data_IF_524462756325
#
_entry.id   IF_524462756325
#
_cell.length_a   1.000
_cell.length_b   1.000
_cell.length_c   1.000
_cell.angle_alpha   90.00
_cell.angle_beta   90.00
_cell.angle_gamma   90.00
#
_symmetry.space_group_name_H-M   'P 1'
#
loop_
_entity.id
_entity.type
_entity.pdbx_description
1 polymer ?
#
# COMPACT_ATOMS: atom_id res chain seq x y z
N UNK A 1 -2.09 -32.20 -27.51
CA UNK A 1 -1.89 -31.81 -25.79
C UNK A 1 -1.75 -30.80 -25.52
N UNK A 2 -2.67 -30.14 -24.57
CA UNK A 2 -2.72 -28.86 -24.17
C UNK A 2 -2.44 -28.81 -22.84
N UNK A 3 -1.18 -28.96 -22.36
CA UNK A 3 -0.21 -28.92 -21.23
C UNK A 3 -0.34 -27.18 -20.91
N UNK A 4 -1.59 -26.81 -20.65
CA UNK A 4 -1.30 -25.81 -19.95
C UNK A 4 -1.14 -26.10 -18.60
N UNK A 5 0.18 -25.77 -17.78
CA UNK A 5 0.32 -26.24 -16.29
C UNK A 5 -0.50 -24.86 -15.57
N UNK A 6 -0.83 -25.98 -15.12
CA UNK A 6 -1.58 -24.66 -13.90
C UNK A 6 -0.60 -24.17 -12.94
N UNK A 7 -0.28 -23.01 -13.10
CA UNK A 7 0.22 -22.35 -12.14
C UNK A 7 -0.18 -21.88 -11.01
N UNK A 8 0.20 -22.85 -9.50
CA UNK A 8 -0.74 -22.15 -8.92
C UNK A 8 -0.23 -21.63 -7.70
N UNK A 9 -0.24 -20.18 -7.00
CA UNK A 9 0.12 -19.84 -6.12
C UNK A 9 -0.56 -20.19 -4.88
N UNK A 10 0.05 -20.62 -3.36
CA UNK A 10 -0.78 -21.26 -2.59
C UNK A 10 -1.27 -19.92 -1.56
N UNK A 11 -0.70 -18.94 -1.94
CA UNK A 11 -1.63 -17.16 -1.62
C UNK A 11 -1.34 -16.61 -2.19
N UNK A 12 -2.18 -15.47 -2.45
CA UNK A 12 -2.65 -14.11 -2.81
C UNK A 12 -1.25 -13.44 -3.12
N UNK A 13 -1.03 -13.36 -4.61
CA UNK A 13 0.11 -12.33 -5.01
C UNK A 13 0.03 -11.04 -4.35
N UNK A 14 0.00 -10.08 -3.53
CA UNK A 14 -0.62 -8.56 -3.51
C UNK A 14 0.35 -7.91 -4.40
N UNK A 15 -0.36 -7.05 -4.88
CA UNK A 15 0.10 -6.16 -6.14
C UNK A 15 0.71 -6.98 -6.94
N UNK A 16 0.44 -7.99 -7.35
CA UNK A 16 1.21 -9.16 -8.30
C UNK A 16 0.46 -9.78 -9.14
N UNK A 17 0.65 -10.82 -9.88
CA UNK A 17 0.07 -11.67 -10.93
C UNK A 17 0.93 -13.11 -11.09
N UNK A 18 0.09 -14.20 -10.20
CA UNK A 18 1.00 -15.44 -9.84
C UNK A 18 1.01 -15.75 -11.33
N UNK A 19 2.89 -16.54 -11.48
CA UNK A 19 3.21 -16.55 -12.94
C UNK A 19 3.98 -17.88 -13.12
N UNK A 20 3.65 -18.74 -11.67
CA UNK A 20 4.60 -20.26 -11.80
C UNK A 20 4.18 -20.91 -10.52
N UNK A 21 4.91 -21.75 -9.63
CA UNK A 21 4.30 -22.07 -8.54
C UNK A 21 5.16 -21.55 -7.27
N UNK A 22 3.91 -20.63 -6.75
CA UNK A 22 4.50 -20.18 -5.35
C UNK A 22 5.31 -18.59 -6.16
N UNK A 23 4.98 -18.26 -7.23
CA UNK A 23 5.58 -17.32 -8.22
C UNK A 23 5.28 -16.42 -8.50
N UNK A 24 5.40 -15.32 -7.84
CA UNK A 24 4.50 -13.98 -7.96
C UNK A 24 5.64 -12.65 -8.86
N UNK A 25 4.91 -12.22 -9.89
CA UNK A 25 5.58 -11.21 -10.81
C UNK A 25 4.71 -9.94 -10.45
N UNK A 26 5.86 -9.15 -9.65
CA UNK A 26 5.12 -7.77 -9.37
C UNK A 26 4.37 -7.12 -10.65
N UNK A 27 3.01 -6.28 -9.86
CA UNK A 27 2.92 -5.40 -11.04
C UNK A 27 3.61 -4.10 -11.53
N UNK A 28 3.72 -3.15 -12.96
CA UNK A 28 4.39 -2.67 -12.91
C UNK A 28 4.46 -1.38 -11.79
N UNK A 29 5.99 -1.01 -11.49
CA UNK A 29 5.89 -0.13 -10.53
C UNK A 29 6.16 -0.30 -9.14
N UNK A 30 5.94 -1.88 -9.19
CA UNK A 30 5.97 -2.76 -7.49
C UNK A 30 7.02 -3.88 -7.87
N UNK A 31 7.80 -3.87 -6.30
CA UNK A 31 9.01 -4.54 -6.31
C UNK A 31 8.87 -5.79 -5.03
N UNK A 32 9.00 -7.04 -5.22
CA UNK A 32 9.02 -8.11 -3.95
C UNK A 32 9.64 -7.21 -3.24
N UNK A 33 9.61 -8.20 -2.04
CA UNK A 33 9.87 -7.91 -0.81
C UNK A 33 10.78 -9.12 -0.19
N UNK A 34 10.85 -9.22 1.11
CA UNK A 34 11.19 -10.23 1.89
C UNK A 34 10.65 -11.38 1.64
N UNK A 35 8.57 -10.84 1.53
CA UNK A 35 7.79 -12.44 1.14
C UNK A 35 7.68 -12.23 -1.01
N UNK A 36 7.76 -13.48 -1.08
CA UNK A 36 7.51 -13.83 -2.22
C UNK A 36 5.92 -13.91 -3.09
N UNK A 37 5.18 -12.92 -2.14
CA UNK A 37 3.89 -13.19 -2.29
C UNK A 37 3.11 -11.71 -2.25
N UNK A 38 3.87 -10.58 -1.46
CA UNK A 38 3.78 -9.04 -1.16
C UNK A 38 4.58 -8.26 -2.12
N UNK A 39 4.51 -7.41 -3.36
CA UNK A 39 5.18 -6.33 -3.64
C UNK A 39 4.58 -4.98 -3.03
N UNK A 40 5.83 -4.71 -2.88
CA UNK A 40 5.74 -3.04 -1.87
C UNK A 40 5.82 -1.96 -3.41
N UNK A 41 4.98 -0.73 -3.41
CA UNK A 41 5.11 -0.06 -4.07
C UNK A 41 6.64 0.63 -4.51
N UNK A 42 6.94 0.93 -5.47
CA UNK A 42 8.43 1.64 -5.67
C UNK A 42 8.51 2.87 -6.24
N UNK A 43 9.11 3.64 -5.51
CA UNK A 43 9.07 5.26 -6.35
C UNK A 43 10.96 5.15 -6.39
N UNK A 44 10.89 5.75 -7.87
CA UNK A 44 12.14 6.04 -8.23
C UNK A 44 13.22 7.00 -7.41
N UNK A 45 12.63 7.68 -6.63
CA UNK A 45 12.77 8.68 -6.02
C UNK A 45 12.95 8.28 -4.14
N UNK A 46 13.46 9.05 -3.32
CA UNK A 46 13.04 9.12 -2.20
C UNK A 46 11.84 10.29 -1.51
N UNK A 47 10.94 9.39 -0.68
CA UNK A 47 9.50 10.27 -0.13
C UNK A 47 10.52 11.29 0.99
N UNK A 48 11.32 11.05 1.33
CA UNK A 48 11.98 12.76 2.39
C UNK A 48 10.85 11.69 3.89
N UNK A 49 10.57 12.44 4.46
CA UNK A 49 9.59 12.60 5.72
C UNK A 49 8.23 11.13 5.11
N UNK A 50 8.32 11.44 3.91
CA UNK A 50 6.74 10.26 4.05
C UNK A 50 7.31 8.77 3.34
N UNK A 51 6.30 7.93 3.20
CA UNK A 51 6.30 6.89 2.43
C UNK A 51 5.77 6.59 1.04
N UNK A 52 6.41 5.44 0.19
CA UNK A 52 5.88 5.07 -0.93
C UNK A 52 4.58 4.63 -1.12
N UNK A 53 3.53 5.03 -1.61
CA UNK A 53 1.97 4.47 -1.13
C UNK A 53 1.65 3.92 -2.09
N UNK A 54 1.72 4.19 -3.48
CA UNK A 54 1.55 3.71 -4.45
C UNK A 54 2.67 4.16 -5.65
N UNK A 55 3.28 3.17 -6.82
CA UNK A 55 4.36 3.13 -7.71
C UNK A 55 4.83 4.57 -7.93
N UNK A 56 5.37 5.47 -8.21
CA UNK A 56 5.81 7.29 -8.09
C UNK A 56 5.34 7.68 -7.32
N UNK A 57 4.46 7.49 -6.17
CA UNK A 57 3.66 8.36 -5.34
C UNK A 57 4.31 8.50 -4.10
N UNK A 58 4.65 9.76 -3.51
CA UNK A 58 4.53 9.51 -1.73
C UNK A 58 3.49 10.43 -1.40
N UNK A 59 3.01 9.48 0.25
CA UNK A 59 2.10 9.53 1.04
C UNK A 59 3.31 9.91 1.94
N UNK A 60 2.56 11.62 2.57
CA UNK A 60 4.04 12.32 3.76
C UNK A 60 2.96 12.21 5.01
N UNK A 61 3.86 11.66 6.22
CA UNK A 61 3.37 11.38 7.37
C UNK A 61 4.07 12.51 8.17
N UNK A 62 3.51 13.05 9.74
CA UNK A 62 3.29 13.34 10.66
C UNK A 62 3.40 14.77 10.41
N UNK A 63 2.53 15.11 9.50
CA UNK A 63 2.13 16.33 9.21
C UNK A 63 3.33 17.38 8.17
N UNK A 64 4.34 16.28 7.43
CA UNK A 64 4.95 16.92 6.24
C UNK A 64 4.32 17.47 5.14
N UNK A 65 4.42 17.93 4.36
CA UNK A 65 3.76 18.50 2.80
C UNK A 65 4.65 18.04 1.87
N UNK A 66 3.80 17.89 0.62
CA UNK A 66 4.49 17.32 -0.48
C UNK A 66 4.87 18.45 -1.39
N UNK A 67 5.91 18.42 -1.84
CA UNK A 67 6.97 19.42 -2.66
C UNK A 67 7.01 18.32 -4.09
N UNK A 68 6.32 18.95 -4.78
CA UNK A 68 6.18 17.17 -6.16
C UNK A 68 6.36 15.78 -5.61
N UNK A 69 7.86 15.60 -5.74
CA UNK A 69 7.59 13.65 -5.09
C UNK A 69 8.29 13.92 -3.70
N UNK A 70 8.84 14.85 -2.95
CA UNK A 70 9.37 14.79 -2.15
C UNK A 70 8.27 15.00 -0.64
N UNK A 71 8.16 14.64 0.61
CA UNK A 71 8.18 14.69 1.44
C UNK A 71 8.46 15.50 2.47
N UNK A 72 8.55 16.82 2.83
CA UNK A 72 9.36 17.36 3.73
C UNK A 72 8.96 18.46 4.91
N UNK A 73 8.96 18.37 6.03
CA UNK A 73 8.55 19.32 7.47
C UNK A 73 9.46 20.37 7.16
N UNK A 74 10.25 20.71 6.62
CA UNK A 74 11.15 21.78 6.25
C UNK A 74 10.71 22.62 5.49
N UNK A 75 10.36 23.90 5.58
CA UNK A 75 10.37 25.04 4.22
C UNK A 75 11.76 25.93 4.41
N UNK A 76 11.80 25.69 2.70
CA UNK A 76 13.23 26.54 2.47
C UNK A 76 13.73 27.86 1.99
N UNK A 77 13.81 29.08 2.84
CA UNK A 77 13.98 30.08 2.14
C UNK A 77 14.65 30.54 1.11
N UNK A 78 14.05 31.63 0.23
CA UNK A 78 14.34 32.01 -0.75
C UNK A 78 14.22 33.93 -0.47
N UNK A 79 15.32 34.49 -0.28
CA UNK A 79 15.60 36.01 -0.89
C UNK A 79 14.76 36.88 -1.59
N UNK A 80 13.69 37.30 -2.35
CA UNK A 80 13.62 37.75 -3.10
C UNK A 80 13.21 38.95 -2.81
N UNK A 81 13.69 40.07 -3.23
CA UNK A 81 13.23 41.65 -3.94
C UNK A 81 11.75 42.06 -2.61
N UNK A 82 12.14 42.76 -1.40
CA UNK A 82 11.55 43.48 -0.56
C UNK A 82 10.61 43.02 0.22
N UNK A 83 10.00 41.78 0.15
CA UNK A 83 8.68 41.32 0.71
C UNK A 83 9.75 40.08 0.99
N UNK A 84 10.14 40.03 2.26
CA UNK A 84 10.81 37.82 3.03
C UNK A 84 8.96 37.36 3.23
N UNK A 85 9.33 36.41 1.90
CA UNK A 85 7.76 35.52 2.23
C UNK A 85 8.65 33.90 2.50
N UNK A 86 8.93 33.34 3.43
CA UNK A 86 9.27 32.16 3.79
C UNK A 86 8.55 32.08 5.46
N UNK A 87 7.28 31.42 5.53
CA UNK A 87 6.60 30.93 6.39
C UNK A 87 6.79 29.89 7.17
N UNK A 88 6.96 29.87 8.20
CA UNK A 88 7.39 28.88 9.76
C UNK A 88 5.99 27.62 9.34
N UNK A 89 5.76 26.60 9.75
CA UNK A 89 4.89 26.13 9.71
C UNK A 89 3.81 26.44 10.30
N UNK A 90 3.43 27.33 11.02
CA UNK A 90 2.30 28.21 11.40
C UNK A 90 1.85 29.31 10.46
N UNK A 91 2.92 29.83 9.45
CA UNK A 91 2.19 30.50 8.55
C UNK A 91 2.37 29.97 7.32
N UNK A 92 2.48 28.01 7.19
CA UNK A 92 2.26 27.80 5.79
C UNK A 92 1.16 27.15 6.08
N UNK A 93 0.85 26.69 7.67
CA UNK A 93 -0.43 26.37 7.95
C UNK A 93 -1.72 27.60 7.79
N UNK A 94 -1.16 29.00 7.95
CA UNK A 94 -2.57 30.02 7.94
C UNK A 94 -2.84 30.11 6.25
N UNK A 95 -1.91 29.78 5.27
CA UNK A 95 -1.84 30.02 3.51
C UNK A 95 -3.06 28.88 3.71
N UNK A 96 -2.82 27.18 4.03
CA UNK A 96 -3.42 26.23 3.58
C UNK A 96 -4.49 25.79 4.61
N UNK A 97 -4.20 26.54 5.37
CA UNK A 97 -5.48 25.85 6.64
C UNK A 97 -5.32 24.76 7.26
N UNK A 98 -4.04 24.19 8.10
CA UNK A 98 -3.83 23.04 9.00
C UNK A 98 -3.22 23.24 10.69
N UNK A 99 -4.17 22.38 11.53
CA UNK A 99 -3.83 22.07 12.57
C UNK A 99 -2.54 21.11 13.11
N UNK A 100 -1.41 21.69 13.70
CA UNK A 100 -0.55 20.50 14.41
C UNK A 100 -0.92 19.79 15.23
N UNK A 101 -2.18 19.04 14.98
CA UNK A 101 -2.40 17.70 15.78
C UNK A 101 -1.75 16.85 15.38
N UNK A 102 -0.36 16.54 16.05
CA UNK A 102 0.89 15.57 15.90
C UNK A 102 0.09 14.14 16.13
N UNK A 103 -0.89 13.63 15.41
CA UNK A 103 -1.03 12.49 15.22
C UNK A 103 0.12 11.45 15.76
N UNK A 104 0.20 10.57 16.63
CA UNK A 104 1.46 10.04 17.03
C UNK A 104 1.64 8.49 16.36
N UNK A 105 1.25 8.24 14.80
CA UNK A 105 1.53 7.58 14.53
C UNK A 105 2.57 7.56 13.40
N UNK A 106 3.75 7.01 13.86
CA UNK A 106 4.55 7.25 12.85
C UNK A 106 5.06 5.45 12.02
N UNK A 107 4.46 5.33 11.14
CA UNK A 107 5.22 4.43 10.42
C UNK A 107 6.04 4.48 8.88
N UNK A 108 7.09 3.58 9.27
CA UNK A 108 8.49 3.53 8.28
C UNK A 108 8.23 3.11 6.68
N UNK A 109 6.95 2.47 6.43
CA UNK A 109 6.91 1.44 5.89
C UNK A 109 5.16 1.86 5.37
N UNK A 110 4.34 1.79 3.90
CA UNK A 110 3.18 2.01 3.70
C UNK A 110 2.45 0.75 5.03
N UNK A 111 1.23 1.26 5.33
CA UNK A 111 0.14 0.14 5.75
C UNK A 111 -0.74 -0.09 4.46
N UNK A 112 0.03 -1.13 3.72
CA UNK A 112 -1.45 -1.88 2.16
C UNK A 112 -2.28 -2.13 3.27
N UNK A 113 -3.69 -1.75 2.68
CA UNK A 113 -5.12 -1.77 3.34
C UNK A 113 -5.32 -1.92 4.39
N UNK A 114 -4.85 -0.85 5.21
CA UNK A 114 -4.94 -0.20 6.51
C UNK A 114 -4.32 1.10 6.93
N UNK A 115 -4.57 1.14 8.43
CA UNK A 115 -4.09 2.99 8.33
C UNK A 115 -2.99 2.91 9.72
N UNK A 116 -1.80 4.09 9.40
CA UNK A 116 -0.81 3.87 10.57
C UNK A 116 -1.84 4.46 11.49
N UNK A 117 -1.40 3.49 12.86
CA UNK A 117 -2.45 4.03 14.16
C UNK A 117 -1.32 4.51 15.30
N UNK A 118 -0.32 3.68 15.22
CA UNK A 118 0.78 3.93 16.37
C UNK A 118 2.03 3.80 15.46
N UNK A 119 3.23 3.82 16.41
CA UNK A 119 5.06 3.86 15.88
C UNK A 119 5.27 2.14 15.04
N UNK A 120 5.16 2.43 14.28
CA UNK A 120 4.96 0.99 12.37
C UNK A 120 3.93 0.02 13.32
N UNK A 121 2.94 0.69 13.17
CA UNK A 121 1.87 -0.24 13.87
C UNK A 121 0.71 0.11 12.63
N UNK A 122 0.12 -0.87 11.96
CA UNK A 122 -0.67 -1.24 10.97
C UNK A 122 -2.18 -1.58 11.72
N UNK A 123 -3.23 -0.63 11.43
CA UNK A 123 -4.32 -1.34 11.79
C UNK A 123 -5.50 -1.80 10.57
N UNK A 124 -5.46 -2.72 10.04
CA UNK A 124 -6.01 -3.17 8.83
C UNK A 124 -7.17 -2.79 8.50
N UNK A 125 -7.53 -1.99 7.53
CA UNK A 125 -9.19 -2.00 7.21
C UNK A 125 -10.20 -2.86 7.16
N UNK A 126 -11.40 -2.87 7.51
CA UNK A 126 -12.55 -3.39 7.96
C UNK A 126 -12.71 -4.45 6.66
N UNK A 127 -12.63 -5.79 7.10
CA UNK A 127 -11.87 -7.17 6.08
C UNK A 127 -10.95 -7.83 5.38
N UNK A 128 -9.92 -6.57 6.12
CA UNK A 128 -8.92 -7.32 5.74
C UNK A 128 -7.84 -7.55 7.12
N UNK A 129 -6.65 -8.25 6.92
CA UNK A 129 -6.13 -9.20 8.13
C UNK A 129 -4.86 -9.01 8.01
N UNK A 130 -3.67 -8.77 8.92
CA UNK A 130 -2.72 -8.58 9.48
C UNK A 130 -1.50 -9.53 8.43
N UNK A 131 -0.89 -9.09 7.05
CA UNK A 131 -0.43 -10.36 6.77
C UNK A 131 1.40 -11.01 6.68
N UNK A 132 1.64 -11.36 5.80
CA UNK A 132 3.14 -11.85 6.51
C UNK A 132 3.96 -11.11 6.57
N UNK A 133 3.64 -10.18 5.88
CA UNK A 133 4.62 -8.59 6.13
C UNK A 133 3.47 -7.68 7.33
N UNK A 134 4.09 -7.36 8.05
CA UNK A 134 3.50 -6.40 9.22
C UNK A 134 3.27 -4.81 8.37
N UNK A 135 3.32 -4.42 7.47
CA UNK A 135 2.80 -3.44 6.72
C UNK A 135 1.53 -3.36 5.90
N UNK A 136 1.32 -4.86 5.61
CA UNK A 136 0.71 -5.51 4.78
C UNK A 136 -0.74 -6.45 5.04
N UNK A 137 -2.07 -5.73 5.21
CA UNK A 137 -3.12 -5.98 5.37
C UNK A 137 -3.40 -6.94 4.22
N UNK A 138 -3.78 -8.23 3.98
CA UNK A 138 -4.34 -9.11 3.11
C UNK A 138 -5.80 -9.01 3.33
N UNK A 139 -6.49 -9.34 2.23
CA UNK A 139 -8.03 -9.52 2.11
C UNK A 139 -8.87 -10.44 3.36
N UNK A 140 -9.90 -10.78 3.43
CA UNK A 140 -9.86 -11.73 4.38
C UNK A 140 -11.50 -12.24 3.91
N UNK A 141 -11.63 -13.25 3.70
CA UNK A 141 -13.01 -14.19 3.41
C UNK A 141 -13.57 -15.26 4.74
N UNK A 142 -14.71 -14.76 5.14
CA UNK A 142 -15.23 -15.40 5.74
C UNK A 142 -15.61 -17.05 5.52
N UNK A 143 -15.50 -17.12 4.23
CA UNK A 143 -15.55 -18.94 3.91
C UNK A 143 -14.37 -18.90 3.31
N UNK A 144 -14.11 -20.54 2.51
CA UNK A 144 -12.67 -20.99 1.91
C UNK A 144 -13.82 -20.32 0.33
N UNK A 145 -12.50 -20.18 -0.87
CA UNK A 145 -12.42 -19.53 -1.95
C UNK A 145 -11.98 -20.68 -2.53
N UNK A 146 -11.85 -22.48 -2.39
CA UNK A 146 -11.58 -23.07 -3.20
C UNK A 146 -10.30 -22.91 -4.35
N UNK A 147 -11.05 -23.45 -5.68
CA UNK A 147 -10.01 -22.96 -6.67
C UNK A 147 -9.99 -21.66 -7.13
N UNK A 148 -9.70 -20.86 -6.17
CA UNK A 148 -9.47 -18.94 -6.07
C UNK A 148 -9.03 -18.69 -4.97
N UNK A 149 -8.95 -17.64 -4.63
CA UNK A 149 -7.83 -16.53 -3.48
C UNK A 149 -8.89 -15.49 -3.21
N UNK A 150 -8.94 -14.97 -1.87
CA UNK A 150 -9.47 -13.86 -1.70
C UNK A 150 -9.02 -12.42 -1.95
N UNK A 151 -9.48 -12.25 -3.45
CA UNK A 151 -8.99 -10.64 -4.01
C UNK A 151 -9.32 -9.26 -3.08
N UNK A 152 -10.38 -9.20 -2.27
CA UNK A 152 -10.81 -8.47 -1.89
C UNK A 152 -11.92 -9.03 -0.50
N UNK A 153 -11.87 -8.16 0.36
CA UNK A 153 -13.04 -8.73 1.50
C UNK A 153 -14.00 -9.42 1.17
N UNK A 154 -14.38 -10.93 1.62
CA UNK A 154 -14.95 -11.59 1.07
C UNK A 154 -15.32 -11.63 -0.20
N UNK A 155 -14.50 -11.50 -1.43
CA UNK A 155 -14.49 -11.53 -2.83
C UNK A 155 -13.38 -12.49 -3.25
N UNK A 156 -13.79 -14.11 -3.65
CA UNK A 156 -13.10 -14.71 -4.20
C UNK A 156 -12.75 -13.97 -6.08
N UNK A 157 -11.36 -14.20 -6.21
CA UNK A 157 -10.89 -14.67 -7.59
C UNK A 157 -10.60 -15.85 -7.75
N UNK A 158 -11.23 -16.45 -9.16
CA UNK A 158 -11.17 -18.34 -9.28
C UNK A 158 -9.97 -18.21 -10.47
N UNK A 159 -9.21 -18.75 -9.68
CA UNK A 159 -7.77 -19.40 -10.80
C UNK A 159 -8.07 -20.73 -11.38
N UNK A 160 -7.27 -21.10 -12.32
CA UNK A 160 -7.43 -22.46 -13.27
C UNK A 160 -8.68 -22.40 -14.17
N UNK A 161 -9.48 -21.51 -14.79
CA UNK A 161 -10.78 -21.89 -15.30
C UNK A 161 -11.99 -22.30 -14.57
N UNK A 162 -11.70 -22.24 -13.07
CA UNK A 162 -12.98 -22.39 -12.23
C UNK A 162 -13.64 -21.44 -12.25
N UNK A 163 -15.03 -21.52 -12.39
CA UNK A 163 -15.86 -20.24 -11.70
C UNK A 163 -17.07 -20.27 -10.46
N UNK A 164 -17.07 -18.77 -10.14
CA UNK A 164 -17.76 -18.48 -9.29
C UNK A 164 -19.31 -19.55 -9.09
N UNK A 165 -19.07 -20.03 -7.88
CA UNK A 165 -20.42 -20.98 -7.38
C UNK A 165 -21.69 -19.97 -6.42
N UNK A 166 -22.19 -18.61 -6.60
CA UNK A 166 -22.88 -17.54 -5.84
C UNK A 166 -23.46 -18.52 -4.84
N UNK A 167 -24.00 -19.65 -4.89
CA UNK A 167 -25.18 -20.50 -3.42
C UNK A 167 -24.11 -20.81 -2.90
N UNK A 168 -22.74 -21.31 -2.93
CA UNK A 168 -21.61 -21.96 -2.16
C UNK A 168 -20.20 -20.84 -1.86
N UNK A 169 -20.34 -19.55 -2.08
CA UNK A 169 -19.58 -18.96 -2.38
C UNK A 169 -18.29 -19.46 -2.43
N UNK A 170 -18.12 -20.21 -3.44
CA UNK A 170 -16.86 -20.99 -4.05
C UNK A 170 -16.24 -21.02 -5.49
N UNK A 171 -14.97 -21.30 -5.75
CA UNK A 171 -14.46 -21.35 -7.00
C UNK A 171 -14.24 -22.97 -7.27
N UNK A 172 -15.50 -23.39 -8.02
CA UNK A 172 -15.39 -24.71 -8.69
C UNK A 172 -15.43 -24.99 -9.93
#
# INVERSE_FOLDING_TARGET
HNNQYEYACEKPCLNGKCVGVNECACLPGYKKTDSEFECLPHCDYSCGAGFCSAPNWCTCTGGSFQIEHFCTQFCIELSIFRHRIWIDTASCAAIFGWDYKLSQSLCDKPCMNGDCVGVNECQCTPGYKKGYNKWVCLPHCDFDCGYGYCSAPNKCTCTGGHMWMPKRNICD
#
